data_IF_319769096489
#
_entry.id   IF_319769096489
#
_cell.length_a   1.000
_cell.length_b   1.000
_cell.length_c   1.000
_cell.angle_alpha   90.00
_cell.angle_beta   90.00
_cell.angle_gamma   90.00
#
_symmetry.space_group_name_H-M   'P 1'
#
loop_
_entity.id
_entity.type
_entity.pdbx_description
1 polymer ?
#
# COMPACT_ATOMS: atom_id res chain seq x y z
N UNK A 1 -1.70 -0.44 29.85
CA UNK A 1 -2.25 -1.46 29.75
C UNK A 1 -2.48 -1.08 28.29
N UNK A 2 -2.52 -2.47 27.31
CA UNK A 2 -2.55 -1.99 26.03
C UNK A 2 -4.36 -1.42 25.88
N UNK A 3 -4.33 -0.39 25.36
CA UNK A 3 -5.72 -0.22 24.93
C UNK A 3 -6.54 -1.39 24.23
N UNK A 4 -7.36 -1.56 24.87
CA UNK A 4 -8.09 -3.01 24.51
C UNK A 4 -9.66 -2.51 23.73
N UNK A 5 -9.76 -1.16 23.49
CA UNK A 5 -10.65 -0.50 22.52
C UNK A 5 -10.49 -0.81 21.26
N UNK A 6 -11.90 -1.19 20.27
CA UNK A 6 -11.67 -1.96 19.08
C UNK A 6 -11.24 -0.79 17.97
N UNK A 7 -10.18 -1.20 17.38
CA UNK A 7 -9.87 -0.46 16.01
C UNK A 7 -10.95 0.20 15.36
N UNK A 8 -11.30 1.47 15.08
CA UNK A 8 -12.89 1.92 14.28
C UNK A 8 -11.89 1.97 12.53
N UNK A 9 -12.11 1.01 11.67
CA UNK A 9 -11.56 1.12 10.40
C UNK A 9 -12.89 1.55 9.47
N UNK A 10 -12.40 2.91 8.55
CA UNK A 10 -12.93 2.61 7.28
C UNK A 10 -12.27 2.41 5.88
N UNK A 11 -13.24 1.94 5.75
CA UNK A 11 -12.99 1.18 3.77
C UNK A 11 -13.35 2.09 2.89
N UNK A 12 -12.88 2.67 2.52
CA UNK A 12 -13.29 3.33 0.81
C UNK A 12 -12.81 2.48 -0.07
N UNK A 13 -14.19 2.45 -0.82
CA UNK A 13 -13.66 1.28 -2.23
C UNK A 13 -14.58 1.58 -3.39
N UNK A 14 -14.04 1.22 -4.46
CA UNK A 14 -14.73 0.65 -5.68
C UNK A 14 -14.97 -0.74 -5.90
N UNK A 15 -14.30 -1.98 -5.64
CA UNK A 15 -14.20 -2.80 -5.63
C UNK A 15 -14.04 -3.50 -4.42
N UNK A 16 -15.52 -4.55 -4.17
CA UNK A 16 -15.87 -5.06 -2.70
C UNK A 16 -15.12 -6.16 -2.59
N UNK A 17 -15.41 -7.64 -3.33
CA UNK A 17 -14.31 -8.39 -2.75
C UNK A 17 -13.49 -8.30 -2.37
N UNK A 18 -12.40 -7.79 -3.01
CA UNK A 18 -10.95 -7.76 -1.93
C UNK A 18 -10.89 -7.46 -0.52
N UNK A 19 -11.58 -6.33 -0.45
CA UNK A 19 -12.14 -5.40 0.65
C UNK A 19 -12.93 -6.25 1.64
N UNK A 20 -13.72 -7.32 1.26
CA UNK A 20 -14.79 -7.95 2.14
C UNK A 20 -13.82 -9.15 2.55
N UNK A 21 -12.91 -9.31 1.98
CA UNK A 21 -11.99 -10.64 2.09
C UNK A 21 -11.29 -9.90 3.15
N UNK A 22 -10.66 -8.83 3.02
CA UNK A 22 -9.68 -8.12 3.82
C UNK A 22 -10.10 -7.58 5.20
N UNK A 23 -11.31 -7.30 5.29
CA UNK A 23 -12.04 -6.91 6.74
C UNK A 23 -12.34 -8.27 7.47
N UNK A 24 -13.05 -9.32 6.68
CA UNK A 24 -12.66 -10.61 6.96
C UNK A 24 -11.79 -10.95 7.80
N UNK A 25 -10.24 -11.05 7.58
CA UNK A 25 -9.34 -11.32 7.51
C UNK A 25 -8.81 -10.44 8.71
N UNK A 26 -8.91 -9.00 8.99
CA UNK A 26 -8.13 -8.26 9.92
C UNK A 26 -9.05 -8.43 11.14
N UNK A 27 -10.30 -8.90 10.93
CA UNK A 27 -11.43 -9.18 12.34
C UNK A 27 -10.91 -10.63 12.78
N UNK A 28 -10.25 -11.37 12.68
CA UNK A 28 -9.85 -12.89 12.76
C UNK A 28 -8.46 -12.62 13.54
N UNK A 29 -7.72 -11.30 13.43
CA UNK A 29 -6.64 -10.78 14.25
C UNK A 29 -6.42 -10.29 15.59
N UNK A 30 -7.02 -9.34 15.37
CA UNK A 30 -8.02 -8.27 17.28
C UNK A 30 -8.92 -7.98 16.75
N UNK A 31 -9.55 -6.96 17.46
CA UNK A 31 -10.50 -5.74 17.57
C UNK A 31 -10.70 -5.24 16.69
N UNK A 32 -11.27 -5.03 15.87
CA UNK A 32 -11.61 -4.26 14.60
C UNK A 32 -12.94 -4.30 14.06
N UNK A 33 -13.39 -3.13 14.09
CA UNK A 33 -14.34 -2.91 13.39
C UNK A 33 -14.51 -2.37 12.29
N UNK A 34 -15.07 -3.13 11.30
CA UNK A 34 -15.04 -2.44 9.96
C UNK A 34 -16.22 -1.96 9.42
N UNK A 35 -15.90 -0.54 8.98
CA UNK A 35 -16.87 0.22 8.14
C UNK A 35 -16.64 0.25 6.51
N UNK A 36 -17.19 -0.09 5.62
CA UNK A 36 -17.01 0.15 4.60
C UNK A 36 -17.98 1.03 3.27
N UNK A 37 -17.29 1.96 2.55
CA UNK A 37 -18.08 3.12 2.00
C UNK A 37 -17.81 2.74 0.33
N UNK A 38 -18.64 2.97 -0.72
CA UNK A 38 -18.17 3.31 -1.63
C UNK A 38 -17.94 5.03 -1.74
N UNK A 39 -17.39 5.91 -2.96
CA UNK A 39 -17.30 7.21 -2.64
C UNK A 39 -18.23 7.63 -2.84
N UNK A 40 -19.53 7.57 -3.19
CA UNK A 40 -21.16 8.99 -3.01
C UNK A 40 -21.90 8.32 -1.53
N UNK A 41 -21.13 7.64 -0.29
CA UNK A 41 -21.58 7.41 0.82
C UNK A 41 -20.23 7.26 1.84
N UNK A 42 -19.09 7.77 1.34
CA UNK A 42 -18.03 8.11 2.51
C UNK A 42 -18.77 9.22 3.05
N UNK A 43 -18.56 9.33 4.94
CA UNK A 43 -18.96 10.45 5.32
C UNK A 43 -17.84 11.54 5.00
N UNK A 44 -18.11 13.04 5.19
CA UNK A 44 -17.32 14.07 5.02
C UNK A 44 -16.49 14.04 6.30
N UNK A 45 -16.44 13.96 7.17
CA UNK A 45 -15.61 13.86 8.24
C UNK A 45 -15.51 12.36 8.91
N UNK A 46 -13.82 11.55 8.40
CA UNK A 46 -13.51 11.02 8.78
C UNK A 46 -12.76 10.54 10.05
N UNK A 47 -12.70 11.92 11.25
CA UNK A 47 -12.24 11.69 11.93
C UNK A 47 -12.20 10.92 13.26
N UNK A 48 -13.21 10.62 13.30
CA UNK A 48 -13.71 8.93 14.03
C UNK A 48 -13.23 7.96 13.91
N UNK A 49 -12.47 7.69 12.62
CA UNK A 49 -12.28 6.23 12.17
C UNK A 49 -10.65 6.56 12.69
N UNK A 50 -9.61 5.51 13.68
CA UNK A 50 -8.41 5.27 13.40
C UNK A 50 -7.78 4.90 12.62
N UNK A 51 -8.30 4.22 11.60
CA UNK A 51 -7.25 4.29 10.31
C UNK A 51 -8.22 4.30 9.13
N UNK A 52 -8.23 4.56 8.36
CA UNK A 52 -8.64 5.17 6.55
C UNK A 52 -8.06 3.67 6.21
N UNK A 53 -8.63 3.12 4.77
CA UNK A 53 -7.95 2.29 4.33
C UNK A 53 -8.43 2.61 2.94
N UNK A 54 -7.56 3.12 1.85
CA UNK A 54 -8.16 3.67 0.40
C UNK A 54 -8.15 2.32 -0.58
N UNK A 55 -9.08 2.18 -1.48
CA UNK A 55 -9.04 1.08 -2.45
C UNK A 55 -9.73 1.11 -3.87
N UNK A 56 -9.32 2.44 -4.48
CA UNK A 56 -10.42 3.08 -5.24
C UNK A 56 -9.47 2.45 -6.77
N UNK A 57 -9.96 1.84 -7.57
CA UNK A 57 -9.28 1.81 -9.08
C UNK A 57 -9.91 2.90 -9.71
N UNK A 58 -10.61 3.05 -9.97
CA UNK A 58 -11.27 4.56 -11.02
C UNK A 58 -10.56 6.19 -10.55
N UNK A 59 -11.10 7.40 -11.54
CA UNK A 59 -10.61 8.61 -11.35
C UNK A 59 -11.32 8.67 -9.46
N UNK A 60 -10.59 9.22 -8.63
CA UNK A 60 -11.13 9.70 -7.21
C UNK A 60 -12.26 10.69 -7.60
N UNK A 61 -13.72 10.90 -7.02
CA UNK A 61 -14.32 11.97 -6.91
C UNK A 61 -13.30 12.88 -6.17
N UNK A 62 -13.70 14.37 -7.08
CA UNK A 62 -12.87 15.43 -5.88
C UNK A 62 -13.26 15.36 -4.06
N UNK A 63 -14.60 15.38 -3.81
CA UNK A 63 -14.56 15.79 -2.57
C UNK A 63 -14.09 14.54 -1.99
N UNK A 64 -14.13 12.99 -2.33
CA UNK A 64 -13.20 12.01 -1.53
C UNK A 64 -11.63 11.96 -1.24
N UNK A 65 -11.57 12.63 -2.87
CA UNK A 65 -9.91 12.77 -2.49
C UNK A 65 -9.58 13.92 -1.48
N UNK A 66 -10.43 14.90 -1.62
CA UNK A 66 -10.08 16.11 -0.26
C UNK A 66 -10.18 15.55 0.61
N UNK A 67 -10.84 14.78 0.72
CA UNK A 67 -11.77 14.27 2.55
C UNK A 67 -10.47 13.14 2.71
N UNK A 68 -9.80 12.13 2.30
CA UNK A 68 -8.86 11.87 2.85
C UNK A 68 -7.74 12.36 3.06
N UNK A 69 -7.09 13.26 1.93
CA UNK A 69 -5.85 14.31 2.32
C UNK A 69 -6.28 15.23 3.39
N UNK A 70 -7.30 15.73 3.95
CA UNK A 70 -7.43 16.39 5.10
C UNK A 70 -7.38 15.35 6.43
N UNK A 71 -8.14 13.88 6.20
CA UNK A 71 -7.96 12.99 7.26
C UNK A 71 -6.26 13.04 7.38
N UNK A 72 -5.72 12.36 6.59
CA UNK A 72 -3.98 11.95 6.48
C UNK A 72 -3.45 13.61 6.95
N UNK A 73 -3.63 14.88 6.68
CA UNK A 73 -3.25 16.02 7.01
C UNK A 73 -3.00 16.63 8.50
N UNK A 74 -4.74 15.94 9.44
CA UNK A 74 -4.57 16.48 10.28
C UNK A 74 -4.68 15.05 11.53
N UNK A 75 -3.62 14.12 11.54
CA UNK A 75 -3.46 12.93 12.53
C UNK A 75 -4.02 11.82 11.82
N UNK A 76 -4.59 11.28 10.96
CA UNK A 76 -5.26 10.18 10.50
C UNK A 76 -4.11 9.57 9.79
N UNK A 77 -4.43 7.67 9.92
CA UNK A 77 -3.47 6.85 9.71
C UNK A 77 -4.69 6.44 8.45
N UNK A 78 -3.75 7.22 7.08
CA UNK A 78 -4.20 6.45 5.22
C UNK A 78 -3.58 5.53 5.01
N UNK A 79 -3.87 3.95 5.09
CA UNK A 79 -3.73 2.83 3.94
C UNK A 79 -3.93 3.10 2.61
N UNK A 80 -3.10 2.87 1.89
CA UNK A 80 -3.60 2.79 0.19
C UNK A 80 -2.71 1.75 0.00
N UNK A 81 -3.51 0.94 -1.10
CA UNK A 81 -3.29 -0.26 -1.39
C UNK A 81 -3.38 -0.49 -2.43
N UNK A 82 -2.45 -0.96 -3.02
CA UNK A 82 -2.96 -1.67 -4.84
C UNK A 82 -2.48 -0.53 -5.57
N UNK A 83 -3.68 -0.28 -6.29
CA UNK A 83 -4.15 0.66 -7.55
C UNK A 83 -4.66 1.78 -6.79
N UNK A 84 -4.68 1.99 -5.70
CA UNK A 84 -4.58 3.53 -4.87
C UNK A 84 -3.92 4.19 -5.18
N UNK A 85 -2.44 4.28 -5.53
CA UNK A 85 -1.53 5.04 -6.35
C UNK A 85 -1.56 4.56 -8.09
N UNK A 86 -2.15 3.89 -8.95
CA UNK A 86 -1.86 3.33 -9.65
C UNK A 86 -2.95 4.56 -10.94
N UNK A 87 -2.54 4.11 -12.32
CA UNK A 87 -2.56 4.40 -13.19
C UNK A 87 -3.78 5.67 -13.82
N UNK A 88 -5.46 5.20 -12.91
CA UNK A 88 -6.19 6.06 -12.71
C UNK A 88 -5.63 7.74 -11.96
N UNK A 89 -4.88 7.44 -11.53
CA UNK A 89 -5.13 8.69 -10.38
C UNK A 89 -3.67 9.64 -10.86
N UNK A 90 -3.23 9.42 -12.10
CA UNK A 90 -2.89 10.53 -12.81
C UNK A 90 -3.86 12.25 -13.02
N UNK A 91 -5.25 11.49 -12.59
CA UNK A 91 -6.13 12.86 -13.21
C UNK A 91 -6.52 13.60 -11.35
N UNK A 92 -5.69 12.83 -10.71
CA UNK A 92 -6.00 13.08 -9.22
C UNK A 92 -4.50 13.95 -8.73
N UNK A 93 -4.22 15.02 -9.12
CA UNK A 93 -3.08 15.61 -8.66
C UNK A 93 -2.21 15.94 -7.49
N UNK A 94 -3.47 16.23 -6.88
CA UNK A 94 -3.83 16.67 -5.46
C UNK A 94 -3.02 15.00 -4.25
N UNK A 95 -3.71 14.32 -4.87
CA UNK A 95 -3.25 12.77 -4.42
C UNK A 95 -1.97 12.19 -5.00
N UNK A 96 -1.72 12.57 -6.18
CA UNK A 96 -0.56 12.31 -6.72
C UNK A 96 1.03 12.91 -5.17
N UNK A 97 0.44 14.49 -5.53
CA UNK A 97 1.38 15.49 -4.79
C UNK A 97 1.55 14.66 -3.11
N UNK A 98 0.05 14.57 -2.64
CA UNK A 98 0.39 13.82 -1.27
C UNK A 98 0.94 12.39 -0.81
N UNK A 99 1.47 11.60 -2.06
CA UNK A 99 2.04 10.40 -2.29
C UNK A 99 3.56 10.78 -2.21
N UNK A 100 3.85 11.72 -3.31
CA UNK A 100 4.97 12.29 -3.21
C UNK A 100 5.77 11.11 -4.96
N UNK A 101 4.53 11.08 -5.49
CA UNK A 101 4.60 10.74 -6.66
C UNK A 101 4.28 11.48 -8.14
N UNK A 102 4.51 10.98 -9.43
CA UNK A 102 4.43 11.86 -10.37
C UNK A 102 4.36 10.24 -11.35
N UNK A 103 3.13 10.54 -11.87
CA UNK A 103 2.65 9.86 -13.36
C UNK A 103 2.36 10.50 -14.71
N UNK A 104 3.27 9.95 -15.42
CA UNK A 104 2.56 10.84 -16.40
C UNK A 104 1.59 10.26 -17.41
N UNK A 105 1.19 10.95 -18.19
CA UNK A 105 0.19 10.12 -19.55
C UNK A 105 0.95 9.37 -20.35
N UNK A 106 -0.21 8.28 -20.41
CA UNK A 106 0.30 7.17 -21.04
C UNK A 106 0.90 7.21 -22.87
N UNK A 107 1.02 8.52 -23.27
CA UNK A 107 0.79 8.97 -24.29
C UNK A 107 2.32 9.96 -24.91
N UNK A 108 2.28 10.45 -23.32
CA UNK A 108 3.75 10.71 -23.07
C UNK A 108 4.87 10.26 -23.60
N UNK A 109 6.23 10.87 -24.29
CA UNK A 109 6.92 10.61 -25.22
C UNK A 109 7.78 9.70 -24.09
N UNK A 110 7.88 10.08 -22.91
CA UNK A 110 8.72 9.52 -22.20
C UNK A 110 8.37 8.73 -20.83
N UNK A 111 6.87 8.33 -21.22
CA UNK A 111 6.16 7.91 -20.55
C UNK A 111 7.05 5.92 -19.83
N UNK A 112 7.56 5.69 -18.58
CA UNK A 112 8.03 4.68 -18.30
C UNK A 112 7.23 3.99 -17.37
N UNK A 113 5.98 4.57 -16.47
CA UNK A 113 5.91 4.07 -15.39
C UNK A 113 4.68 3.04 -16.23
N UNK A 114 4.24 1.26 -16.36
CA UNK A 114 3.65 0.39 -16.16
C UNK A 114 2.91 -0.46 -15.58
N UNK A 115 1.88 -1.18 -15.88
CA UNK A 115 1.25 -2.17 -15.10
C UNK A 115 1.72 -3.53 -16.31
N UNK A 116 2.41 -4.20 -15.09
CA UNK A 116 2.67 -6.22 -15.60
C UNK A 116 1.69 -6.76 -14.94
N UNK A 117 0.98 -7.37 -15.73
CA UNK A 117 -0.48 -8.05 -15.44
C UNK A 117 0.13 -9.74 -15.88
N UNK A 118 -0.58 -10.63 -14.99
CA UNK A 118 -0.08 -12.24 -14.81
C UNK A 118 0.99 -12.36 -14.30
N UNK A 119 1.59 -11.01 -13.53
CA UNK A 119 3.14 -12.27 -13.06
C UNK A 119 3.15 -13.11 -11.81
N UNK A 120 3.89 -13.12 -10.76
CA UNK A 120 4.39 -13.48 -9.51
C UNK A 120 5.17 -12.09 -9.31
N UNK A 121 4.08 -11.67 -8.47
CA UNK A 121 4.64 -10.35 -7.28
C UNK A 121 5.46 -11.24 -5.97
N UNK A 122 6.81 -10.96 -6.16
CA UNK A 122 7.06 -11.04 -4.88
C UNK A 122 7.60 -9.89 -3.76
N UNK A 123 6.77 -9.46 -2.44
CA UNK A 123 7.01 -8.87 -1.70
C UNK A 123 8.44 -9.09 -1.32
N UNK A 124 9.03 -8.01 -1.18
CA UNK A 124 11.18 -8.34 -0.25
C UNK A 124 10.98 -7.25 0.75
N UNK A 125 10.94 -7.95 2.14
CA UNK A 125 10.98 -6.99 3.36
C UNK A 125 12.60 -6.48 3.09
N UNK A 126 12.89 -5.40 2.68
CA UNK A 126 13.97 -4.09 2.86
C UNK A 126 14.05 -3.84 4.27
N UNK A 127 13.21 -3.97 5.24
CA UNK A 127 13.48 -3.29 6.49
C UNK A 127 13.17 -4.51 7.42
N UNK A 128 14.01 -5.78 7.90
CA UNK A 128 13.74 -6.72 8.51
C UNK A 128 14.08 -6.49 9.88
N UNK A 129 14.12 -4.98 10.92
CA UNK A 129 13.87 -4.63 12.02
C UNK A 129 13.01 -3.68 12.50
N UNK A 130 11.80 -3.88 11.29
CA UNK A 130 10.52 -2.97 11.37
C UNK A 130 9.36 -3.76 12.02
N UNK A 131 9.09 -2.47 12.77
CA UNK A 131 7.52 -3.63 13.29
C UNK A 131 7.16 -4.22 12.75
N UNK A 132 6.08 -3.26 11.34
CA UNK A 132 5.65 -3.34 10.67
C UNK A 132 5.53 -4.32 9.38
N UNK A 133 6.98 -4.71 9.91
CA UNK A 133 7.40 -5.92 8.78
C UNK A 133 7.77 -7.20 9.72
N UNK A 134 7.82 -7.27 11.01
CA UNK A 134 8.05 -8.12 11.73
C UNK A 134 7.07 -8.68 12.67
N UNK A 135 6.94 -7.78 13.28
CA UNK A 135 5.30 -7.72 14.41
C UNK A 135 4.61 -9.42 13.91
N UNK A 136 5.25 -10.65 14.25
CA UNK A 136 3.92 -11.98 13.85
C UNK A 136 4.22 -12.04 12.71
N UNK A 137 4.87 -11.44 11.45
CA UNK A 137 5.02 -11.86 9.99
C UNK A 137 5.74 -13.02 9.78
N UNK A 138 5.56 -14.22 9.19
CA UNK A 138 5.75 -15.56 8.86
C UNK A 138 5.85 -14.94 7.41
N UNK A 139 7.15 -15.46 6.94
CA UNK A 139 7.81 -15.20 5.64
C UNK A 139 7.84 -16.16 4.21
N UNK A 140 7.54 -16.35 3.45
CA UNK A 140 7.27 -17.57 2.72
C UNK A 140 8.77 -18.70 2.18
N UNK A 141 9.60 -17.16 2.11
CA UNK A 141 10.97 -18.02 1.60
C UNK A 141 11.80 -16.16 2.10
N UNK A 142 13.28 -16.69 1.46
CA UNK A 142 14.25 -15.86 1.58
C UNK A 142 14.66 -15.69 -0.10
N UNK A 143 14.70 -13.75 -0.66
CA UNK A 143 15.24 -13.98 -1.97
C UNK A 143 16.45 -13.22 -2.03
N UNK A 144 17.38 -13.69 -2.84
CA UNK A 144 18.20 -12.59 -3.66
C UNK A 144 17.60 -10.73 -3.91
N UNK A 145 18.32 -10.20 -3.42
CA UNK A 145 18.05 -9.10 -4.03
C UNK A 145 18.86 -7.85 -3.62
N UNK A 146 18.98 -7.19 -4.92
CA UNK A 146 19.17 -5.69 -4.88
C UNK A 146 18.59 -4.34 -4.81
N UNK A 147 18.62 -3.61 -3.50
CA UNK A 147 17.95 -2.75 -3.67
C UNK A 147 18.92 -1.53 -4.34
N UNK A 148 17.82 -0.84 -4.89
CA UNK A 148 18.04 -0.10 -6.26
C UNK A 148 18.20 1.41 -5.25
N UNK A 149 17.63 1.61 -4.03
CA UNK A 149 18.15 2.95 -3.63
C UNK A 149 18.28 2.61 -2.45
N UNK A 150 19.31 3.41 -1.52
CA UNK A 150 20.00 3.39 -0.54
C UNK A 150 21.20 2.61 -0.32
N UNK A 151 21.14 2.30 1.45
CA UNK A 151 22.17 1.92 2.32
C UNK A 151 22.20 0.43 2.43
N UNK A 152 21.33 -0.84 1.95
CA UNK A 152 20.93 -2.08 2.43
C UNK A 152 21.81 -2.53 1.37
N UNK A 153 23.09 -3.71 1.49
CA UNK A 153 23.87 -4.46 1.04
C UNK A 153 23.13 -5.70 0.42
N UNK A 154 23.57 -5.99 -0.98
CA UNK A 154 22.94 -6.96 -1.18
C UNK A 154 22.84 -8.09 -0.72
N UNK A 155 21.71 -8.97 -0.68
CA UNK A 155 21.56 -10.11 0.09
C UNK A 155 20.27 -11.14 0.27
N UNK A 156 20.17 -11.88 0.43
CA UNK A 156 19.24 -12.52 1.32
C UNK A 156 18.07 -12.15 1.95
N UNK A 157 16.69 -12.01 1.28
CA UNK A 157 15.51 -11.33 2.26
C UNK A 157 14.36 -11.54 2.59
N UNK A 158 14.13 -11.76 3.68
CA UNK A 158 12.73 -12.43 3.45
C UNK A 158 11.64 -12.18 2.44
N UNK A 159 10.96 -12.51 2.07
CA UNK A 159 9.95 -12.41 1.25
C UNK A 159 8.56 -13.14 1.08
N UNK A 160 7.52 -12.38 0.65
CA UNK A 160 6.03 -13.69 0.14
C UNK A 160 5.60 -13.13 -1.22
N UNK A 161 4.94 -14.25 -1.87
CA UNK A 161 4.86 -14.16 -3.35
C UNK A 161 3.36 -14.29 -3.55
N UNK A 162 2.95 -13.72 -4.33
CA UNK A 162 1.33 -13.23 -4.92
C UNK A 162 1.45 -13.66 -6.27
N UNK A 163 1.02 -14.81 -6.54
CA UNK A 163 0.57 -15.36 -7.94
C UNK A 163 -0.33 -14.86 -8.89
N UNK A 164 -0.10 -14.55 -10.07
CA UNK A 164 -1.00 -14.58 -11.15
C UNK A 164 -1.93 -12.87 -10.76
N UNK A 165 -1.02 -12.24 -10.61
CA UNK A 165 -1.25 -10.65 -10.09
C UNK A 165 -0.70 -9.65 -10.93
N UNK A 166 -0.70 -8.29 -10.59
CA UNK A 166 -0.60 -6.94 -11.07
C UNK A 166 0.43 -6.82 -10.27
N UNK A 167 1.29 -6.01 -11.01
CA UNK A 167 2.54 -4.75 -10.53
C UNK A 167 2.56 -4.08 -10.86
N UNK A 168 2.77 -2.70 -10.07
CA UNK A 168 3.29 -1.25 -11.03
C UNK A 168 4.41 -1.12 -10.93
N UNK A 169 5.28 -0.83 -12.11
CA UNK A 169 6.77 -0.59 -12.43
C UNK A 169 7.18 0.57 -12.50
N UNK A 170 8.11 1.36 -12.30
CA UNK A 170 8.55 3.20 -12.52
C UNK A 170 7.70 3.79 -12.31
N UNK A 171 6.96 3.71 -11.17
CA UNK A 171 6.50 4.61 -10.61
C UNK A 171 7.13 6.02 -10.45
N UNK A 172 7.40 6.82 -10.53
CA UNK A 172 9.00 8.39 -10.16
C UNK A 172 8.55 8.58 -8.63
N UNK A 173 9.31 8.61 -8.54
CA UNK A 173 9.08 8.85 -6.64
C UNK A 173 9.86 10.48 -6.81
N UNK A 174 9.00 11.64 -6.25
CA UNK A 174 9.51 12.91 -6.18
C UNK A 174 9.93 13.65 -4.97
N UNK A 175 9.71 13.23 -4.00
CA UNK A 175 9.44 13.44 -2.49
C UNK A 175 11.02 13.28 -1.87
N UNK A 176 11.91 11.77 -2.60
CA UNK A 176 13.23 11.47 -2.35
C UNK A 176 13.17 10.79 -0.81
N UNK A 177 13.96 11.31 0.37
CA UNK A 177 14.01 10.69 1.16
C UNK A 177 13.27 10.85 2.19
N UNK A 178 11.33 11.36 1.81
CA UNK A 178 10.74 11.18 2.90
C UNK A 178 9.80 10.15 3.09
N UNK A 179 9.87 9.37 2.11
CA UNK A 179 9.53 8.07 2.69
C UNK A 179 10.31 6.89 3.25
N UNK A 180 9.79 6.16 4.19
CA UNK A 180 10.33 4.67 4.81
C UNK A 180 10.22 3.80 3.99
N UNK A 181 11.00 3.52 2.72
CA UNK A 181 10.80 2.16 2.67
C UNK A 181 10.92 0.74 3.37
N UNK A 182 9.87 0.13 3.25
CA UNK A 182 9.74 -1.19 3.68
C UNK A 182 9.81 -2.66 2.61
N UNK A 183 9.01 -2.45 1.98
CA UNK A 183 9.12 -3.56 0.98
C UNK A 183 9.91 -3.18 -0.35
N UNK A 184 10.52 -4.26 -1.13
CA UNK A 184 10.67 -4.00 -2.66
C UNK A 184 9.87 -5.07 -3.19
N UNK A 185 9.74 -4.60 -4.59
CA UNK A 185 9.16 -5.84 -5.63
C UNK A 185 10.27 -6.52 -6.63
N UNK A 186 9.84 -7.50 -6.16
CA UNK A 186 10.38 -7.91 -7.89
C UNK A 186 9.56 -9.10 -8.42
N UNK A 187 9.98 -8.74 -9.63
CA UNK A 187 9.08 -10.12 -10.56
C UNK A 187 9.64 -10.02 -11.67
N UNK A 188 9.18 -11.11 -12.39
CA UNK A 188 9.91 -11.93 -14.16
C UNK A 188 9.07 -10.82 -14.94
N UNK A 189 9.47 -9.45 -15.43
CA UNK A 189 9.25 -8.82 -16.27
C UNK A 189 8.56 -9.61 -17.73
N UNK A 190 7.14 -9.71 -18.16
CA UNK A 190 6.68 -10.38 -19.34
C UNK A 190 7.30 -9.66 -20.81
N UNK A 191 7.77 -8.52 -20.71
CA UNK A 191 7.97 -8.19 -22.28
C UNK A 191 9.21 -8.08 -22.29
N UNK A 192 10.37 -7.88 -21.34
CA UNK A 192 11.87 -8.29 -21.27
C UNK A 192 12.36 -9.42 -21.15
N UNK A 193 11.81 -10.25 -20.21
CA UNK A 193 12.06 -11.22 -19.86
C UNK A 193 12.97 -11.33 -18.41
N UNK A 194 13.71 -10.33 -18.23
CA UNK A 194 14.46 -10.14 -17.59
C UNK A 194 13.75 -9.82 -15.67
N UNK A 195 14.03 -10.02 -14.87
CA UNK A 195 13.74 -10.05 -13.14
C UNK A 195 13.96 -8.54 -12.87
N UNK A 196 12.99 -7.62 -12.62
CA UNK A 196 13.20 -5.94 -12.20
C UNK A 196 12.89 -6.24 -10.59
N UNK A 197 13.79 -5.57 -9.77
CA UNK A 197 13.66 -5.41 -8.62
C UNK A 197 13.48 -3.40 -8.65
N UNK A 198 12.38 -3.41 -7.67
CA UNK A 198 12.06 -2.07 -7.36
C UNK A 198 12.06 -1.87 -6.04
N UNK A 199 12.29 -0.63 -5.72
CA UNK A 199 12.23 -0.47 -3.83
C UNK A 199 10.95 0.46 -3.62
N UNK A 200 9.61 -0.34 -3.97
CA UNK A 200 8.76 -0.07 -4.29
C UNK A 200 7.48 -0.34 -3.47
N UNK A 201 7.73 -1.56 -3.49
CA UNK A 201 6.53 -2.31 -2.91
C UNK A 201 5.97 -2.29 -1.83
N UNK A 202 5.98 -1.56 -0.68
CA UNK A 202 5.52 -0.69 0.16
C UNK A 202 6.75 0.23 1.09
N UNK A 203 5.93 1.34 1.52
CA UNK A 203 6.36 2.31 2.25
C UNK A 203 5.33 3.10 2.98
N UNK A 204 5.86 4.03 4.20
CA UNK A 204 5.33 5.07 4.83
C UNK A 204 6.06 6.30 4.66
N UNK A 205 5.33 7.80 4.93
CA UNK A 205 5.87 8.80 5.28
C UNK A 205 4.61 9.66 6.43
N UNK A 206 5.48 10.72 6.38
CA UNK A 206 4.59 12.16 7.06
C UNK A 206 3.88 12.77 5.72
N UNK A 207 2.29 12.68 6.84
CA UNK A 207 1.45 13.64 5.69
C UNK A 207 0.56 14.86 6.74
N UNK A 208 1.51 15.74 7.18
CA UNK A 208 0.99 16.63 8.02
C UNK A 208 0.96 16.45 9.13
N UNK A 209 0.32 16.00 10.35
CA UNK A 209 0.09 15.66 11.69
C UNK A 209 0.16 13.87 11.60
N UNK A 210 -0.39 13.69 10.41
CA UNK A 210 -0.74 11.75 10.70
C UNK A 210 0.04 11.26 9.61
N UNK A 211 -0.16 10.39 9.09
CA UNK A 211 0.32 9.18 8.19
C UNK A 211 0.06 8.69 7.22
N UNK A 212 0.80 8.41 5.86
CA UNK A 212 0.32 7.66 4.42
C UNK A 212 1.35 6.64 4.98
N UNK A 213 0.56 5.41 4.50
CA UNK A 213 1.28 4.31 4.17
C UNK A 213 0.36 3.73 2.63
N UNK A 214 1.70 2.90 2.16
CA UNK A 214 1.28 2.21 0.61
C UNK A 214 1.64 0.71 0.95
N UNK A 215 0.88 0.17 0.50
CA UNK A 215 1.75 -1.73 0.29
C UNK A 215 0.92 -1.86 -1.43
N UNK A 216 1.74 -2.46 -2.17
CA UNK A 216 1.30 -2.64 -3.72
C UNK A 216 0.43 -3.91 -3.71
N UNK A 217 0.84 -5.05 -3.21
CA UNK A 217 0.12 -5.91 -3.25
C UNK A 217 -1.52 -6.13 -3.01
N UNK A 218 -2.43 -6.31 -3.53
CA UNK A 218 -3.52 -6.02 -3.41
C UNK A 218 -4.47 -6.47 -4.99
N UNK A 219 -4.50 -7.10 -5.92
CA UNK A 219 -5.29 -7.60 -7.14
C UNK A 219 -6.10 -8.17 -6.66
N UNK A 220 -6.06 -9.14 -6.59
CA UNK A 220 -7.25 -10.49 -6.01
C UNK A 220 -7.27 -10.12 -4.30
N UNK A 221 -9.02 -10.96 -4.18
CA UNK A 221 -9.40 -11.38 -2.83
C UNK A 221 -8.26 -11.92 -2.31
N UNK A 222 -7.73 -13.33 -2.88
CA UNK A 222 -6.92 -14.02 -2.27
C UNK A 222 -5.86 -13.39 -1.44
N UNK A 223 -5.13 -12.68 -2.40
CA UNK A 223 -3.62 -12.05 -1.64
C UNK A 223 -4.24 -11.27 -0.53
N UNK A 224 -5.31 -10.53 -0.10
CA UNK A 224 -6.03 -10.51 1.36
C UNK A 224 -6.49 -11.67 2.69
N UNK A 225 -6.11 -12.64 1.86
CA UNK A 225 -6.04 -13.92 2.54
C UNK A 225 -5.23 -14.51 2.87
N UNK A 226 -3.78 -13.91 2.58
CA UNK A 226 -2.60 -14.54 2.94
C UNK A 226 -2.21 -14.07 4.50
N UNK A 227 -2.20 -14.86 5.38
CA UNK A 227 -2.06 -14.25 6.74
C UNK A 227 -0.86 -13.43 6.82
N UNK A 228 0.41 -13.71 6.33
CA UNK A 228 1.51 -12.90 6.65
C UNK A 228 0.83 -11.74 5.61
N UNK A 229 0.77 -11.22 4.71
CA UNK A 229 0.02 -9.77 3.92
C UNK A 229 -0.79 -9.04 5.20
N UNK A 230 -2.02 -9.92 5.40
CA UNK A 230 -2.82 -9.21 6.45
C UNK A 230 -2.36 -8.70 7.82
N UNK A 231 -1.19 -9.42 8.29
CA UNK A 231 -0.60 -9.54 9.29
C UNK A 231 0.16 -8.25 8.93
N UNK A 232 0.71 -7.84 8.28
CA UNK A 232 1.38 -6.58 7.28
C UNK A 232 0.30 -5.53 7.73
N UNK A 233 -0.97 -5.70 6.71
CA UNK A 233 -1.39 -4.32 7.03
C UNK A 233 -1.97 -4.09 8.50
N UNK A 234 -2.09 -4.97 9.17
CA UNK A 234 -2.56 -4.71 10.74
C UNK A 234 -1.71 -3.97 11.62
N UNK A 235 -0.22 -4.49 10.98
CA UNK A 235 0.73 -3.89 11.56
C UNK A 235 1.21 -2.88 11.29
N UNK A 236 0.51 -2.02 10.14
CA UNK A 236 0.56 -0.64 9.75
C UNK A 236 -0.79 0.38 10.29
N UNK A 237 -1.68 -0.45 10.18
CA UNK A 237 -3.11 0.06 11.62
C UNK A 237 -2.32 0.23 12.94
N UNK A 238 -1.62 -0.66 13.38
CA UNK A 238 -1.39 -0.52 15.04
C UNK A 238 -0.11 0.15 14.94
N UNK A 239 1.04 0.60 14.45
CA UNK A 239 2.09 0.99 14.28
C UNK A 239 2.25 2.76 14.79
N UNK A 240 2.89 2.80 15.85
CA UNK A 240 3.35 4.48 15.71
C UNK A 240 4.77 4.16 16.19
N UNK A 241 4.68 5.68 15.88
CA UNK A 241 5.92 6.68 15.39
C UNK A 241 6.46 6.61 17.25
N UNK A 242 7.51 6.31 17.63
CA UNK A 242 8.17 6.57 18.40
C UNK A 242 8.40 7.77 19.00
#
# INVERSE_FOLDING_TARGET
MPNTDPVELMIVCDDWPPMHALAASLTTLGPVVAHAANEPDLPDDLSVYDVVIMYIHKVMDTRVEQALIRYARQGGRLLVLHHGLASAKIHNPDWLALAGLHLEPKDALNHAWRVAGHVTHTLVNLNPSHYITTNNVQYDRSVPYQPSEGFSRPGPFPALDFFDTEVFLNQQVIDGREKTVLFGVMCDDPVSGEIIMQDRGGWYKRAGDGWLFYLQPGHTAEEFRKPAYVQIIMNCMMWSAE
#
